data_IF_860807517401
#
_entry.id   IF_860807517401
#
_cell.length_a   1.000
_cell.length_b   1.000
_cell.length_c   1.000
_cell.angle_alpha   90.00
_cell.angle_beta   90.00
_cell.angle_gamma   90.00
#
_symmetry.space_group_name_H-M   'P 1'
#
loop_
_entity.id
_entity.type
_entity.pdbx_description
1 polymer ?
#
# COMPACT_ATOMS: atom_id res chain seq x y z
N UNK A 1 -20.87 -8.21 -19.53
CA UNK A 1 -19.43 -9.00 -19.73
C UNK A 1 -18.86 -8.76 -18.39
N UNK A 2 -18.21 -9.87 -18.05
CA UNK A 2 -17.93 -9.85 -16.61
C UNK A 2 -16.21 -9.78 -17.14
N UNK A 3 -15.69 -8.86 -17.96
CA UNK A 3 -14.34 -8.75 -18.41
C UNK A 3 -13.53 -8.01 -17.36
N UNK A 4 -12.87 -8.56 -16.59
CA UNK A 4 -11.87 -7.69 -15.95
C UNK A 4 -11.82 -7.99 -14.52
N UNK A 5 -12.16 -9.40 -13.98
CA UNK A 5 -11.55 -9.79 -12.61
C UNK A 5 -10.10 -9.89 -13.20
N UNK A 6 -9.61 -9.98 -11.28
CA UNK A 6 -7.93 -10.38 -11.35
C UNK A 6 -7.83 -11.97 -10.89
N UNK A 7 -6.95 -12.47 -11.25
CA UNK A 7 -6.72 -13.95 -10.60
C UNK A 7 -5.11 -13.40 -9.48
N UNK A 8 -5.29 -14.33 -8.32
CA UNK A 8 -4.89 -13.71 -6.94
C UNK A 8 -4.50 -15.05 -6.36
N UNK A 9 -3.21 -15.39 -6.17
CA UNK A 9 -2.87 -16.50 -5.19
C UNK A 9 -3.33 -16.33 -3.82
N UNK A 10 -3.86 -15.40 -3.24
CA UNK A 10 -4.26 -15.02 -1.57
C UNK A 10 -5.25 -15.17 -1.60
N UNK A 11 -6.20 -14.75 -2.40
CA UNK A 11 -7.60 -14.77 -2.66
C UNK A 11 -8.56 -15.12 -3.86
N UNK A 12 -7.77 -15.89 -4.54
CA UNK A 12 -8.26 -16.20 -5.80
C UNK A 12 -8.80 -15.14 -6.51
N UNK A 13 -10.27 -15.43 -7.15
CA UNK A 13 -10.43 -14.30 -8.20
C UNK A 13 -11.24 -13.46 -7.60
N UNK A 14 -10.71 -12.12 -8.31
CA UNK A 14 -11.12 -10.46 -7.36
C UNK A 14 -12.11 -9.99 -8.88
N UNK A 15 -13.09 -9.97 -8.38
CA UNK A 15 -13.94 -8.88 -9.34
C UNK A 15 -13.51 -7.25 -9.13
N UNK A 16 -13.16 -7.19 -10.32
CA UNK A 16 -13.11 -5.88 -11.14
C UNK A 16 -13.90 -4.45 -10.23
N UNK A 17 -12.61 -3.17 -9.81
CA UNK A 17 -13.40 -2.47 -8.82
C UNK A 17 -12.86 -2.97 -7.49
N UNK A 18 -12.95 -4.43 -6.76
CA UNK A 18 -12.34 -4.53 -5.70
C UNK A 18 -11.03 -3.63 -5.15
N UNK A 19 -11.18 -3.83 -3.93
CA UNK A 19 -9.96 -3.13 -3.59
C UNK A 19 -9.95 -3.51 -1.84
N UNK A 20 -9.07 -4.26 -1.69
CA UNK A 20 -8.14 -5.01 -0.35
C UNK A 20 -7.18 -4.56 0.01
N UNK A 21 -6.57 -5.23 1.36
CA UNK A 21 -5.05 -4.87 2.13
C UNK A 21 -4.70 -5.68 2.28
N UNK A 22 -3.31 -5.61 2.20
CA UNK A 22 -2.64 -6.94 2.88
C UNK A 22 -1.77 -6.06 4.51
N UNK A 23 -1.89 -6.55 5.18
CA UNK A 23 -1.64 -5.85 6.87
C UNK A 23 -0.12 -6.18 6.71
N UNK A 24 0.18 -7.16 6.66
CA UNK A 24 1.62 -8.06 6.88
C UNK A 24 2.81 -6.81 5.80
N UNK A 25 2.45 -6.84 4.75
CA UNK A 25 3.06 -5.96 3.77
C UNK A 25 2.94 -4.55 3.82
N UNK A 26 1.86 -3.83 4.53
CA UNK A 26 1.01 -2.23 4.21
C UNK A 26 0.79 -1.86 3.24
N UNK A 27 0.03 -2.82 2.53
CA UNK A 27 -0.08 -2.36 0.67
C UNK A 27 -1.71 -2.44 0.83
N UNK A 28 -2.57 -2.34 -0.37
CA UNK A 28 -3.31 -1.98 -0.80
C UNK A 28 -3.49 -2.63 -2.72
N UNK A 29 -4.36 -2.98 -2.63
CA UNK A 29 -4.35 -3.74 -4.34
C UNK A 29 -5.50 -3.06 -4.56
N UNK A 30 -5.79 -3.28 -6.01
CA UNK A 30 -6.98 -2.54 -6.59
C UNK A 30 -6.89 -3.07 -8.00
N UNK A 31 -8.29 -4.26 -8.25
CA UNK A 31 -8.61 -4.98 -10.01
C UNK A 31 -9.14 -3.93 -10.55
N UNK A 32 -8.58 -3.76 -11.85
CA UNK A 32 -8.51 -2.84 -13.15
C UNK A 32 -8.47 -3.83 -14.14
N UNK A 33 -9.50 -4.51 -14.46
CA UNK A 33 -10.06 -4.98 -15.79
C UNK A 33 -8.79 -5.82 -16.38
N UNK A 34 -8.44 -7.01 -15.19
CA UNK A 34 -7.80 -8.12 -15.18
C UNK A 34 -6.28 -8.11 -14.68
N UNK A 35 -5.98 -6.63 -14.34
CA UNK A 35 -4.89 -6.13 -13.73
C UNK A 35 -4.96 -6.10 -12.74
N UNK A 36 -3.96 -6.06 -11.60
CA UNK A 36 -3.82 -6.07 -10.15
C UNK A 36 -2.82 -4.86 -9.92
N UNK A 37 -3.29 -3.55 -9.79
CA UNK A 37 -2.58 -2.54 -9.41
C UNK A 37 -2.21 -2.52 -7.66
N UNK A 38 -1.11 -2.51 -7.22
CA UNK A 38 -0.64 -2.50 -6.02
C UNK A 38 0.18 -0.92 -5.34
N UNK A 39 -0.17 -0.71 -4.18
CA UNK A 39 -0.13 0.93 -3.79
C UNK A 39 0.59 0.44 -2.38
N UNK A 40 1.80 0.87 -2.03
CA UNK A 40 2.87 0.62 -1.40
C UNK A 40 2.99 1.99 -0.80
N UNK A 41 4.07 2.26 0.34
CA UNK A 41 3.50 4.05 1.49
C UNK A 41 4.91 4.09 0.19
N UNK A 42 5.58 3.88 -0.60
CA UNK A 42 6.26 4.74 -1.21
C UNK A 42 7.15 5.73 -0.99
N UNK A 43 7.75 5.65 0.62
CA UNK A 43 9.35 6.20 1.14
C UNK A 43 9.37 4.78 1.33
N UNK A 44 11.08 5.12 0.93
CA UNK A 44 12.33 3.57 0.26
C UNK A 44 13.42 3.91 1.36
N UNK A 45 13.81 5.24 1.72
CA UNK A 45 14.99 5.71 1.91
C UNK A 45 14.67 7.39 3.23
N UNK A 46 15.28 6.65 4.16
CA UNK A 46 15.13 8.32 5.24
C UNK A 46 16.40 9.12 4.86
N UNK A 47 16.26 10.67 5.10
CA UNK A 47 17.29 11.35 4.76
C UNK A 47 17.71 11.45 6.02
N UNK A 48 18.78 12.10 5.88
CA UNK A 48 19.71 12.37 6.99
C UNK A 48 19.22 13.01 8.13
N UNK A 49 18.64 12.73 9.70
CA UNK A 49 18.71 13.13 10.52
C UNK A 49 17.03 12.90 10.88
N UNK A 50 16.15 11.99 9.63
CA UNK A 50 15.39 11.74 9.95
C UNK A 50 15.16 10.28 10.44
N UNK A 51 13.95 9.81 10.82
CA UNK A 51 13.97 8.27 11.39
C UNK A 51 12.50 7.71 10.53
N UNK A 52 12.49 7.08 10.45
CA UNK A 52 11.12 5.79 10.10
C UNK A 52 9.95 5.40 11.47
N UNK A 53 8.84 6.70 11.70
CA UNK A 53 8.32 5.95 12.79
C UNK A 53 7.09 4.97 12.19
N UNK A 54 6.89 3.91 12.01
CA UNK A 54 5.76 3.04 12.10
C UNK A 54 4.29 2.97 12.36
N UNK A 55 4.11 3.01 11.38
CA UNK A 55 2.23 3.35 11.36
C UNK A 55 1.16 2.06 12.18
N UNK A 56 0.12 2.38 12.26
CA UNK A 56 -0.61 1.14 12.65
C UNK A 56 -2.11 0.94 12.35
N UNK A 57 -2.33 0.17 11.96
CA UNK A 57 -4.05 -0.38 11.44
C UNK A 57 -3.95 -0.40 9.85
N UNK A 58 -4.63 -0.44 9.16
CA UNK A 58 -5.11 -0.69 7.64
C UNK A 58 -3.66 0.31 6.65
N UNK A 59 -3.37 -0.23 5.64
CA UNK A 59 -3.16 0.96 4.58
C UNK A 59 -4.25 2.20 4.45
N UNK A 60 -3.72 3.20 4.43
CA UNK A 60 -2.85 3.99 4.15
C UNK A 60 -1.85 3.89 5.88
N UNK A 61 -2.47 3.97 6.84
CA UNK A 61 -2.40 3.82 8.09
C UNK A 61 -1.46 3.48 9.26
N UNK A 62 -1.05 2.25 8.25
CA UNK A 62 0.27 1.27 8.94
C UNK A 62 1.17 1.88 7.94
N UNK A 63 1.63 2.71 7.31
CA UNK A 63 2.72 3.23 6.53
C UNK A 63 3.10 3.90 7.66
N UNK A 64 4.96 3.91 7.20
CA UNK A 64 5.25 4.69 8.13
C UNK A 64 5.51 6.21 7.43
N UNK A 65 6.30 7.01 8.60
CA UNK A 65 6.04 8.18 8.22
C UNK A 65 7.68 8.82 8.95
N UNK A 66 8.16 9.64 8.13
CA UNK A 66 9.21 10.49 8.40
C UNK A 66 8.97 11.20 9.84
N UNK A 67 9.90 11.36 11.28
CA UNK A 67 10.19 11.95 11.82
C UNK A 67 11.29 12.74 11.28
N UNK A 68 11.60 13.96 11.37
CA UNK A 68 12.56 14.66 11.14
C UNK A 68 12.96 15.49 12.63
N UNK A 69 14.32 15.15 13.19
CA UNK A 69 14.75 16.20 14.56
C UNK A 69 14.74 17.44 13.64
N UNK A 70 14.80 18.16 12.76
CA UNK A 70 14.54 19.26 11.92
C UNK A 70 13.79 19.79 11.94
N UNK A 71 12.35 19.62 11.53
CA UNK A 71 11.26 20.14 11.24
C UNK A 71 11.14 20.18 9.38
N UNK A 72 12.13 20.11 8.70
CA UNK A 72 12.19 19.70 7.25
C UNK A 72 10.49 18.87 7.27
N UNK A 73 9.55 19.47 6.48
CA UNK A 73 8.51 18.92 5.70
C UNK A 73 8.71 18.19 4.43
N UNK A 74 8.75 17.24 3.71
CA UNK A 74 8.71 17.00 2.51
C UNK A 74 7.74 16.62 2.24
#
# INVERSE_FOLDING_TARGET
TKEGSCQTEDRGKVEHGTKYTNENECQQYICHHGILTTRGCGISQAPADCEFVEGKGDFPKCCPKLHCKNGRKF
#
